data_IF_111223705963
#
_entry.id   IF_111223705963
#
_cell.length_a   1.000
_cell.length_b   1.000
_cell.length_c   1.000
_cell.angle_alpha   90.00
_cell.angle_beta   90.00
_cell.angle_gamma   90.00
#
_symmetry.space_group_name_H-M   'P 1'
#
loop_
_entity.id
_entity.type
_entity.pdbx_description
1 polymer ?
#
# COMPACT_ATOMS: atom_id res chain seq x y z
N UNK A 1 -4.34 1.45 -15.34
CA UNK A 1 -3.59 1.73 -14.52
C UNK A 1 -4.10 0.20 -13.10
N UNK A 2 -2.69 -0.28 -12.72
CA UNK A 2 -3.08 -0.60 -11.32
C UNK A 2 -3.27 0.57 -10.16
N UNK A 3 -3.90 -0.06 -9.20
CA UNK A 3 -4.09 1.18 -8.56
C UNK A 3 -3.97 0.54 -7.19
N UNK A 4 -2.91 0.34 -6.64
CA UNK A 4 -2.35 -0.37 -5.15
C UNK A 4 -2.57 0.66 -3.82
N UNK A 5 -3.22 -0.39 -3.04
CA UNK A 5 -3.43 0.14 -1.50
C UNK A 5 -2.58 -0.19 -0.57
N UNK A 6 -2.36 0.98 -0.26
CA UNK A 6 -1.20 1.14 0.90
C UNK A 6 -2.15 0.94 2.63
N UNK A 7 -1.71 0.77 3.42
CA UNK A 7 -2.17 0.29 4.91
C UNK A 7 -2.59 2.11 5.09
N UNK A 8 -1.78 3.31 4.86
CA UNK A 8 -2.51 4.47 5.24
C UNK A 8 -3.48 4.87 4.65
N UNK A 9 -3.77 4.49 3.38
CA UNK A 9 -5.21 4.77 2.93
C UNK A 9 -6.32 3.90 3.68
N UNK A 10 -6.45 2.64 3.64
CA UNK A 10 -7.39 1.81 4.43
C UNK A 10 -7.65 2.30 5.69
N UNK A 11 -6.81 2.82 6.74
CA UNK A 11 -6.95 3.44 7.68
C UNK A 11 -8.09 4.74 7.56
N UNK A 12 -6.93 5.46 6.96
CA UNK A 12 -7.55 7.01 6.56
C UNK A 12 -9.28 6.80 6.11
N UNK A 13 -9.44 5.97 5.49
CA UNK A 13 -10.38 5.73 5.12
C UNK A 13 -11.31 5.20 5.89
N UNK A 14 -11.03 3.90 7.03
CA UNK A 14 -11.62 3.63 8.00
C UNK A 14 -12.33 4.20 9.06
N UNK A 15 -10.94 5.43 9.91
CA UNK A 15 -11.07 5.83 10.64
C UNK A 15 -11.74 7.47 10.27
N UNK A 16 -13.09 7.55 10.70
CA UNK A 16 -13.65 9.53 10.31
C UNK A 16 -12.95 10.13 11.20
N UNK A 17 -11.60 10.05 11.79
CA UNK A 17 -11.19 11.00 12.88
C UNK A 17 -10.04 11.37 12.42
N UNK A 18 -9.49 10.57 11.32
CA UNK A 18 -8.35 10.68 10.29
C UNK A 18 -8.19 12.03 9.51
N UNK A 19 -7.18 12.92 9.22
CA UNK A 19 -6.97 13.93 9.12
C UNK A 19 -7.51 14.23 7.36
N UNK A 20 -6.99 12.31 6.79
CA UNK A 20 -7.06 12.07 5.48
C UNK A 20 -8.29 11.54 5.25
N UNK A 21 -9.51 10.92 5.99
CA UNK A 21 -10.68 10.77 5.69
C UNK A 21 -11.52 10.83 4.63
N UNK A 22 -11.93 11.68 4.24
CA UNK A 22 -12.87 12.53 3.38
C UNK A 22 -11.92 11.83 1.68
N UNK A 23 -10.58 12.44 1.64
CA UNK A 23 -9.90 11.95 0.58
C UNK A 23 -10.11 10.28 0.64
N UNK A 24 -9.20 9.87 1.14
CA UNK A 24 -9.37 8.29 1.29
C UNK A 24 -10.48 7.59 0.94
N UNK A 25 -12.02 7.78 1.58
CA UNK A 25 -12.75 7.30 1.41
C UNK A 25 -13.51 7.56 0.51
N UNK A 26 -13.35 9.00 -0.08
CA UNK A 26 -13.39 9.09 -1.59
C UNK A 26 -12.83 8.45 -2.84
N UNK A 27 -11.67 8.20 -2.71
CA UNK A 27 -10.66 7.65 -3.15
C UNK A 27 -10.98 6.20 -3.22
N UNK A 28 -11.51 5.20 -2.67
CA UNK A 28 -11.95 3.77 -2.82
C UNK A 28 -13.27 3.70 -3.38
N UNK A 29 -14.26 4.72 -2.79
CA UNK A 29 -15.65 4.85 -3.29
C UNK A 29 -15.43 5.09 -5.00
N UNK A 30 -14.36 5.66 -5.14
CA UNK A 30 -14.50 5.98 -7.12
C UNK A 30 -13.50 4.90 -7.53
N UNK A 31 -12.46 4.45 -6.39
CA UNK A 31 -11.53 3.59 -8.05
C UNK A 31 -11.16 2.50 -7.44
N UNK A 32 -12.18 1.70 -6.96
CA UNK A 32 -12.17 0.00 -6.44
C UNK A 32 -12.23 -0.26 -7.75
N UNK A 33 -12.14 -1.44 -8.32
CA UNK A 33 -11.26 -2.33 -7.17
C UNK A 33 -9.68 -1.59 -6.98
N UNK A 34 -9.00 -1.36 -5.52
CA UNK A 34 -7.50 -1.82 -5.21
C UNK A 34 -7.17 -3.04 -4.85
N UNK A 35 -5.71 -2.85 -5.38
CA UNK A 35 -4.96 -4.30 -5.31
C UNK A 35 -4.07 -4.06 -4.29
N UNK A 36 -3.68 -5.20 -3.31
CA UNK A 36 -2.92 -4.82 -2.05
C UNK A 36 -2.03 -6.57 -1.96
N UNK A 37 -1.43 -6.68 -0.75
CA UNK A 37 -0.64 -7.88 -0.16
C UNK A 37 -1.04 -8.05 1.33
N UNK A 38 -0.61 -9.44 1.59
CA UNK A 38 -1.32 -10.13 3.05
C UNK A 38 -0.12 -9.06 4.17
N UNK A 39 0.64 -8.60 3.69
CA UNK A 39 1.47 -7.55 4.95
C UNK A 39 0.55 -6.50 4.77
N UNK A 40 0.24 -5.82 4.04
CA UNK A 40 -0.80 -4.22 4.38
C UNK A 40 -2.18 -4.80 5.33
N UNK A 41 -2.54 -5.80 4.37
CA UNK A 41 -3.93 -6.74 5.40
C UNK A 41 -3.67 -6.49 6.36
N UNK A 42 -2.64 -7.63 7.22
CA UNK A 42 -2.02 -7.40 8.43
C UNK A 42 -2.09 -6.45 9.38
N UNK A 43 -1.07 -5.52 8.74
CA UNK A 43 -0.44 -4.38 8.79
C UNK A 43 -2.13 -3.14 9.43
N UNK A 44 -3.16 -2.71 8.15
CA UNK A 44 -4.03 -2.41 8.61
C UNK A 44 -5.36 -2.81 9.69
N UNK A 45 -4.94 -4.34 9.96
CA UNK A 45 -6.04 -4.52 11.20
C UNK A 45 -5.08 -4.95 12.54
N UNK A 46 -3.98 -4.53 12.57
CA UNK A 46 -3.10 -4.29 13.05
C UNK A 46 -3.33 -2.75 13.93
N UNK A 47 -3.18 -1.89 13.59
CA UNK A 47 -3.57 -0.17 13.57
C UNK A 47 -5.19 0.12 13.73
N UNK A 48 -5.96 -0.74 12.72
CA UNK A 48 -7.25 -0.72 13.61
C UNK A 48 -8.14 -1.17 14.52
N UNK A 49 -6.95 -2.14 15.20
CA UNK A 49 -7.47 -2.98 15.99
C UNK A 49 -8.30 -3.82 15.36
N UNK A 50 -9.39 -4.29 14.60
CA UNK A 50 -9.87 -5.07 14.21
C UNK A 50 -9.36 -5.53 12.88
N UNK A 51 -9.66 -6.96 12.32
CA UNK A 51 -9.76 -7.11 10.85
C UNK A 51 -11.63 -6.71 10.03
N UNK A 52 -12.38 -6.80 10.66
CA UNK A 52 -13.80 -7.04 10.11
C UNK A 52 -13.92 -6.14 8.87
N UNK A 53 -12.97 -4.61 8.91
CA UNK A 53 -13.05 -3.51 7.73
C UNK A 53 -12.34 -4.61 6.86
N UNK A 54 -11.12 -4.74 6.77
CA UNK A 54 -10.25 -4.95 5.81
C UNK A 54 -10.86 -6.23 5.16
N UNK A 55 -11.02 -7.32 5.79
CA UNK A 55 -12.29 -8.32 5.08
C UNK A 55 -13.06 -8.27 4.76
N UNK A 56 -13.98 -7.07 4.98
CA UNK A 56 -15.52 -6.92 4.21
C UNK A 56 -15.17 -6.04 2.96
N UNK A 57 -13.82 -5.33 2.80
CA UNK A 57 -13.55 -4.98 1.65
C UNK A 57 -13.10 -6.05 0.55
N UNK A 58 -12.09 -6.92 1.18
CA UNK A 58 -11.75 -7.85 0.30
C UNK A 58 -13.21 -9.11 -0.30
N UNK A 59 -13.95 -9.05 0.73
CA UNK A 59 -15.67 -10.20 0.29
C UNK A 59 -16.22 -9.41 -0.68
N UNK A 60 -16.25 -7.90 -0.28
CA UNK A 60 -17.15 -7.13 -1.33
C UNK A 60 -16.44 -6.82 -3.10
N UNK A 61 -14.86 -7.83 -2.88
CA UNK A 61 -13.91 -7.05 -4.34
C UNK A 61 -13.42 -5.54 -4.41
N UNK A 62 -14.08 -4.78 -3.33
CA UNK A 62 -13.06 -3.55 -2.49
C UNK A 62 -11.85 -3.42 -3.28
N UNK A 63 -11.00 -4.39 -2.52
CA UNK A 63 -9.86 -4.41 -2.21
C UNK A 63 -9.22 -6.36 -2.34
N UNK A 64 -8.20 -6.04 -3.13
CA UNK A 64 -7.89 -7.87 -3.98
C UNK A 64 -6.69 -7.29 -4.16
N UNK A 65 -6.36 -9.17 -3.21
CA UNK A 65 -4.87 -9.79 -2.92
C UNK A 65 -4.44 -9.73 -4.71
N UNK A 66 -3.55 -9.07 -4.77
CA UNK A 66 -2.59 -8.91 -6.11
C UNK A 66 -2.02 -10.74 -6.60
N UNK A 67 -2.56 -11.43 -7.57
CA UNK A 67 -2.22 -12.45 -7.93
C UNK A 67 -1.13 -12.47 -8.35
N UNK A 68 -0.34 -11.30 -8.86
CA UNK A 68 0.69 -11.12 -9.73
C UNK A 68 1.89 -11.02 -8.35
N UNK A 69 1.64 -10.71 -7.31
CA UNK A 69 2.73 -10.50 -6.04
C UNK A 69 2.77 -12.10 -5.47
N UNK A 70 3.72 -12.57 -5.01
CA UNK A 70 3.39 -14.06 -4.41
C UNK A 70 4.64 -13.83 -3.26
N UNK A 71 4.94 -13.28 -1.92
CA UNK A 71 5.69 -12.99 -1.39
C UNK A 71 6.98 -14.21 -1.11
N UNK A 72 6.49 -15.28 -1.22
CA UNK A 72 7.57 -15.97 -0.41
C UNK A 72 8.74 -15.72 -2.49
N UNK A 73 8.21 -15.68 -3.36
CA UNK A 73 9.19 -15.83 -4.64
C UNK A 73 10.14 -14.24 -4.45
N UNK A 74 9.53 -13.14 -3.35
CA UNK A 74 9.69 -11.73 -3.85
C UNK A 74 11.02 -11.83 -2.81
N UNK A 75 11.09 -12.62 -1.45
CA UNK A 75 11.62 -12.59 -0.73
C UNK A 75 13.48 -11.81 -0.91
N UNK A 76 13.90 -12.49 -1.87
CA UNK A 76 15.21 -12.23 -1.68
C UNK A 76 14.90 -10.53 -2.58
N UNK A 77 14.77 -9.83 -3.27
CA UNK A 77 14.11 -9.13 -3.36
C UNK A 77 13.72 -7.54 -2.27
N UNK A 78 12.57 -8.11 -1.45
CA UNK A 78 12.19 -7.35 -0.03
C UNK A 78 13.67 -7.50 0.51
N UNK A 79 14.24 -8.59 1.13
CA UNK A 79 15.77 -7.83 1.77
C UNK A 79 16.26 -7.45 1.35
N UNK A 80 16.65 -7.43 -0.22
CA UNK A 80 17.82 -5.93 -0.82
C UNK A 80 16.57 -4.50 -0.44
N UNK A 81 15.25 -4.41 -0.91
CA UNK A 81 14.96 -3.50 -0.28
C UNK A 81 14.92 -2.55 1.20
N UNK A 82 14.95 -3.48 2.17
CA UNK A 82 15.03 -3.33 3.58
C UNK A 82 16.48 -2.97 4.03
N UNK A 83 17.08 -3.81 3.39
CA UNK A 83 18.74 -3.53 3.65
C UNK A 83 19.03 -1.77 3.04
N UNK A 84 18.34 -1.62 1.72
CA UNK A 84 18.83 -0.23 1.18
C UNK A 84 18.18 0.53 1.86
N UNK A 85 17.49 0.57 2.69
CA UNK A 85 16.36 1.86 3.57
C UNK A 85 16.56 1.27 4.82
N UNK A 86 17.59 0.13 5.03
CA UNK A 86 17.68 0.23 6.49
C UNK A 86 18.27 1.80 7.63
N UNK A 87 18.18 2.85 7.36
CA UNK A 87 18.32 3.75 7.93
C UNK A 87 17.00 4.79 8.18
N UNK A 88 16.20 4.30 7.70
CA UNK A 88 14.71 5.01 7.73
C UNK A 88 14.11 3.78 8.04
N UNK A 89 13.85 2.67 8.67
CA UNK A 89 12.95 1.51 9.14
C UNK A 89 11.80 1.07 8.46
N UNK A 90 12.06 1.24 7.01
CA UNK A 90 11.52 0.53 6.03
C UNK A 90 10.50 -0.66 6.81
N UNK A 91 9.28 -0.44 6.77
CA UNK A 91 8.61 -1.95 7.30
C UNK A 91 8.40 -2.75 6.09
N UNK A 92 7.80 -3.90 6.25
CA UNK A 92 7.75 -4.85 5.41
C UNK A 92 6.87 -4.97 4.10
N UNK A 93 5.27 -3.75 5.09
CA UNK A 93 4.09 -3.83 4.15
C UNK A 93 4.80 -2.70 2.94
N UNK A 94 5.35 -1.70 3.09
CA UNK A 94 6.00 -0.87 2.30
C UNK A 94 7.11 -1.19 1.54
N UNK A 95 8.06 -2.47 2.13
CA UNK A 95 8.76 -3.62 0.72
C UNK A 95 8.47 -4.31 0.09
N UNK A 96 7.07 -4.35 0.63
CA UNK A 96 6.26 -5.30 -0.25
C UNK A 96 5.51 -4.33 -1.43
N UNK A 97 4.87 -2.78 -1.41
CA UNK A 97 4.25 -2.01 -2.19
C UNK A 97 5.32 -1.55 -3.32
N UNK A 98 6.70 -1.18 -2.99
CA UNK A 98 7.68 -0.74 -3.98
C UNK A 98 7.48 -2.09 -4.64
N UNK A 99 7.91 -3.09 -4.16
CA UNK A 99 8.22 -4.43 -4.68
C UNK A 99 6.74 -4.56 -6.10
N UNK A 100 5.58 -4.68 -5.52
CA UNK A 100 4.31 -4.96 -6.11
C UNK A 100 4.59 -3.83 -7.81
N UNK A 101 5.26 -2.73 -7.26
CA UNK A 101 5.35 -1.27 -8.02
C UNK A 101 6.30 -1.58 -9.22
N UNK A 102 7.62 -3.01 -8.97
CA UNK A 102 8.02 -3.15 -9.46
C UNK A 102 7.76 -3.96 -10.62
N UNK A 103 6.92 -5.55 -10.10
CA UNK A 103 6.13 -5.75 -10.96
C UNK A 103 5.05 -6.02 -12.17
N UNK A 104 4.94 -4.42 -11.49
CA UNK A 104 3.64 -3.86 -12.50
C UNK A 104 3.84 -2.63 -13.11
N UNK A 105 4.25 -2.50 -14.38
CA UNK A 105 4.47 -0.97 -14.89
C UNK A 105 3.72 -0.28 -14.94
N UNK A 106 2.45 -0.09 -14.91
CA UNK A 106 1.54 0.86 -14.95
C UNK A 106 0.89 0.83 -13.56
N UNK A 107 1.07 0.92 -13.23
CA UNK A 107 0.57 1.45 -11.55
C UNK A 107 0.40 2.21 -10.69
N UNK A 108 0.02 2.90 -9.90
CA UNK A 108 0.06 3.97 -9.06
C UNK A 108 -0.16 3.21 -7.06
N UNK A 109 0.60 3.47 -6.60
CA UNK A 109 0.29 3.21 -4.73
C UNK A 109 -0.71 4.77 -4.56
N UNK A 110 -1.52 4.45 -3.74
CA UNK A 110 -2.46 5.22 -2.94
C UNK A 110 -1.70 4.81 -2.00
N UNK A 111 -1.41 6.49 -1.00
CA UNK A 111 -0.82 5.73 0.23
C UNK A 111 -0.95 7.73 0.82
N UNK A 112 -0.97 7.41 2.28
CA UNK A 112 -1.09 9.04 3.27
C UNK A 112 0.66 9.43 3.60
N UNK A 113 1.44 8.14 3.45
CA UNK A 113 2.98 8.30 4.07
C UNK A 113 3.32 9.03 3.10
N UNK A 114 3.32 10.64 2.68
CA UNK A 114 4.19 11.12 1.85
C UNK A 114 5.63 10.86 2.10
N UNK A 115 6.39 11.44 2.91
CA UNK A 115 7.75 11.27 2.86
C UNK A 115 8.89 9.85 2.93
N UNK A 116 7.88 9.29 2.87
CA UNK A 116 8.65 7.74 3.37
C UNK A 116 8.46 7.40 1.39
N UNK A 117 7.50 7.48 0.69
CA UNK A 117 6.94 6.97 -0.94
C UNK A 117 7.54 7.86 -1.70
N UNK A 118 8.11 9.22 -1.14
CA UNK A 118 9.14 9.98 -1.92
C UNK A 118 10.52 9.62 -1.79
N UNK A 119 10.46 9.47 -1.02
CA UNK A 119 12.36 8.64 -0.33
C UNK A 119 12.70 7.09 -1.71
N UNK A 120 11.36 6.43 -1.25
CA UNK A 120 11.25 5.07 -1.92
C UNK A 120 11.85 4.75 -3.36
N UNK A 121 12.75 3.88 -3.93
CA UNK A 121 12.70 4.03 -5.58
C UNK A 121 12.68 2.49 -5.92
N UNK A 122 11.62 2.40 -7.02
CA UNK A 122 11.63 1.02 -7.57
C UNK A 122 12.64 0.94 -8.77
N UNK A 123 12.94 0.17 -9.31
CA UNK A 123 13.86 -0.25 -10.30
C UNK A 123 15.35 -0.01 -10.06
N UNK A 124 15.57 -0.08 -8.38
CA UNK A 124 16.77 1.21 -8.18
C UNK A 124 16.85 2.54 -8.32
N UNK A 125 16.64 3.10 -8.74
CA UNK A 125 16.84 4.23 -9.47
C UNK A 125 15.25 5.36 -9.42
N UNK A 126 14.41 4.56 -9.85
CA UNK A 126 13.25 5.28 -10.57
C UNK A 126 11.84 5.82 -9.38
N UNK A 127 11.64 6.96 -9.22
CA UNK A 127 10.79 6.94 -8.93
C UNK A 127 9.54 6.49 -8.77
N UNK A 128 8.97 6.07 -7.02
CA UNK A 128 7.94 5.07 -7.09
C UNK A 128 6.46 6.15 -7.59
N UNK A 129 5.86 5.37 -8.43
CA UNK A 129 4.47 5.72 -8.79
C UNK A 129 3.62 6.49 -7.72
N UNK A 130 2.62 7.66 -7.11
CA UNK A 130 1.94 7.77 -6.09
C UNK A 130 0.92 8.51 -6.27
N UNK A 131 -0.07 8.26 -5.80
CA UNK A 131 -1.37 9.39 -4.96
C UNK A 131 -1.64 9.61 -3.73
N UNK A 132 -1.71 11.04 -3.98
CA UNK A 132 -1.40 11.44 -2.59
C UNK A 132 -2.38 12.21 -2.06
N UNK A 133 -3.32 12.56 -0.90
CA UNK A 133 -3.85 13.46 0.05
C UNK A 133 -3.70 15.43 -0.96
N UNK A 134 -4.59 15.78 -1.32
CA UNK A 134 -4.02 17.17 -1.21
C UNK A 134 -3.64 18.23 0.09
N UNK A 135 -3.04 18.85 -0.26
CA UNK A 135 -2.02 19.97 0.52
C UNK A 135 -3.07 20.56 1.20
#
# INVERSE_FOLDING_TARGET
>A
MKRIADTGLLVAAADPHDRHHAWAAAALRANAPFHTCDAVILETAWVLGSPLGVLSLLSRGDLVLDPTFVFAREVPRLLELCRKYSDRSMDLADACLVRMTELTAKCKIWTVDRDDFLTYRRHSRQAVPCEFPPQ
#
